data_IF_881086332418
#
_entry.id   IF_881086332418
#
_cell.length_a   1.000
_cell.length_b   1.000
_cell.length_c   1.000
_cell.angle_alpha   90.00
_cell.angle_beta   90.00
_cell.angle_gamma   90.00
#
_symmetry.space_group_name_H-M   'P 1'
#
loop_
_entity.id
_entity.type
_entity.pdbx_description
1 polymer ?
#
# COMPACT_ATOMS: atom_id res chain seq x y z
N UNK A 1 -2.80 29.42 26.15
CA UNK A 1 -3.09 28.42 26.84
C UNK A 1 -1.57 28.15 27.18
N UNK A 2 -1.16 27.99 28.46
CA UNK A 2 -0.12 27.56 29.13
C UNK A 2 0.08 26.44 29.34
N UNK A 3 0.74 25.41 28.33
CA UNK A 3 1.08 24.12 28.60
C UNK A 3 2.09 23.68 29.97
N UNK A 4 1.64 23.37 31.28
CA UNK A 4 2.21 23.91 32.87
C UNK A 4 3.47 22.67 32.40
N UNK A 5 4.60 23.16 31.59
CA UNK A 5 6.16 22.48 31.66
C UNK A 5 5.73 21.04 32.15
N UNK A 6 4.75 20.02 31.47
CA UNK A 6 4.93 18.80 31.64
C UNK A 6 5.55 18.30 30.23
N UNK A 7 6.14 17.88 30.69
CA UNK A 7 7.50 16.81 29.42
C UNK A 7 6.35 16.26 28.79
N UNK A 8 6.67 16.68 27.39
CA UNK A 8 5.82 15.66 26.43
C UNK A 8 6.79 14.39 25.30
N UNK A 9 6.18 13.12 25.80
CA UNK A 9 6.94 12.00 25.12
C UNK A 9 6.41 12.19 23.47
N UNK A 10 6.98 12.19 22.53
CA UNK A 10 6.46 11.51 21.47
C UNK A 10 7.38 10.30 20.76
N UNK A 11 6.99 9.33 20.23
CA UNK A 11 7.35 8.38 19.79
C UNK A 11 7.20 8.04 18.32
N UNK A 12 8.51 7.99 17.35
CA UNK A 12 7.75 7.88 15.75
C UNK A 12 8.63 6.27 16.35
N UNK A 13 8.16 5.24 14.91
CA UNK A 13 8.47 4.28 14.86
C UNK A 13 8.38 4.04 13.44
N UNK A 14 9.20 3.19 12.80
CA UNK A 14 9.17 2.35 11.38
C UNK A 14 8.35 1.36 11.20
N UNK A 15 7.13 1.00 12.62
CA UNK A 15 6.78 -0.37 13.11
C UNK A 15 5.28 0.06 11.71
N UNK A 16 5.05 -0.65 11.07
CA UNK A 16 4.15 -0.61 10.08
C UNK A 16 2.63 -1.48 10.87
N UNK A 17 2.64 -2.09 11.66
CA UNK A 17 2.07 -2.89 12.47
C UNK A 17 1.15 -3.93 11.34
N UNK A 18 2.14 -4.89 10.39
CA UNK A 18 2.05 -5.84 9.65
C UNK A 18 2.57 -7.23 10.20
N UNK A 19 1.68 -8.47 9.60
CA UNK A 19 2.51 -9.78 9.00
C UNK A 19 4.26 -9.11 8.60
N UNK A 20 4.14 -8.08 7.81
CA UNK A 20 5.23 -8.14 6.63
C UNK A 20 6.16 -7.15 7.96
N UNK A 21 6.04 -6.70 8.80
CA UNK A 21 6.44 -5.83 10.14
C UNK A 21 7.33 -7.13 11.04
N UNK A 22 6.26 -7.70 11.44
CA UNK A 22 7.30 -9.05 12.55
C UNK A 22 7.65 -10.19 11.24
N UNK A 23 7.83 -10.13 10.35
CA UNK A 23 8.88 -10.95 9.81
C UNK A 23 10.05 -10.87 8.85
N UNK A 24 9.98 -9.45 8.29
CA UNK A 24 10.71 -9.40 7.50
C UNK A 24 11.32 -7.72 7.62
N UNK A 25 11.09 -7.13 8.78
CA UNK A 25 11.56 -5.83 9.06
C UNK A 25 12.20 -5.67 10.22
N UNK A 26 13.38 -4.86 9.85
CA UNK A 26 14.34 -4.01 11.45
C UNK A 26 13.25 -2.88 11.29
N UNK A 27 13.11 -2.51 13.06
CA UNK A 27 12.14 -2.55 13.29
C UNK A 27 12.79 -0.95 14.40
N UNK A 28 12.82 0.67 13.90
CA UNK A 28 13.78 1.41 14.61
C UNK A 28 12.83 2.65 14.83
N UNK A 29 12.79 2.91 16.43
CA UNK A 29 11.81 3.83 17.28
C UNK A 29 12.79 4.77 17.24
N UNK A 30 12.01 5.89 17.30
CA UNK A 30 13.22 6.96 17.98
C UNK A 30 12.20 7.90 19.07
N UNK A 31 12.54 8.38 20.72
CA UNK A 31 11.64 8.97 21.24
C UNK A 31 12.29 10.10 21.54
N UNK A 32 11.57 11.04 21.39
CA UNK A 32 11.89 12.48 21.52
C UNK A 32 10.81 12.98 23.25
N UNK A 33 11.83 13.41 24.05
CA UNK A 33 11.10 13.84 25.44
C UNK A 33 11.39 15.19 25.74
N UNK A 34 10.81 16.20 25.60
CA UNK A 34 11.31 17.11 25.36
C UNK A 34 9.95 18.46 26.65
N UNK A 35 10.99 19.05 27.41
CA UNK A 35 10.14 20.14 28.49
C UNK A 35 9.46 21.50 27.79
N UNK A 36 10.24 21.40 26.20
CA UNK A 36 9.62 22.69 25.71
C UNK A 36 9.23 22.27 24.27
N UNK A 37 8.09 22.28 24.09
CA UNK A 37 7.34 20.91 23.16
C UNK A 37 7.87 21.35 21.77
N UNK A 38 9.13 21.28 20.65
CA UNK A 38 9.23 21.88 19.59
C UNK A 38 9.01 21.29 18.95
N UNK A 39 9.51 19.68 19.01
CA UNK A 39 9.11 18.39 18.28
C UNK A 39 7.86 17.92 18.62
N UNK A 40 7.24 18.15 19.39
CA UNK A 40 6.04 17.61 19.41
C UNK A 40 5.32 18.15 18.68
N UNK A 41 5.24 19.60 18.95
CA UNK A 41 4.26 20.39 17.88
C UNK A 41 4.32 20.61 16.41
N UNK A 42 5.57 19.87 15.85
CA UNK A 42 5.90 19.60 14.58
C UNK A 42 5.03 18.09 13.97
N UNK A 43 5.05 17.36 14.94
CA UNK A 43 4.26 15.80 15.21
C UNK A 43 3.23 15.78 15.05
N UNK A 44 2.53 16.35 16.20
CA UNK A 44 1.27 17.21 16.02
C UNK A 44 0.40 17.41 14.55
N UNK A 45 1.26 18.27 14.21
CA UNK A 45 0.74 19.25 13.16
C UNK A 45 0.73 18.23 11.56
N UNK A 46 1.96 16.98 11.62
CA UNK A 46 2.25 15.90 10.72
C UNK A 46 0.59 14.78 10.61
N UNK A 47 0.15 14.75 12.06
CA UNK A 47 -0.61 13.93 12.71
C UNK A 47 -1.95 14.61 12.31
N UNK A 48 -2.23 15.55 12.53
CA UNK A 48 -3.28 16.50 12.31
C UNK A 48 -3.47 16.85 10.74
N UNK A 49 -2.42 16.30 10.13
CA UNK A 49 -2.87 16.68 8.51
C UNK A 49 -3.04 15.08 8.25
N UNK A 50 -2.66 14.29 8.50
CA UNK A 50 -3.10 12.84 7.90
C UNK A 50 -4.13 11.58 8.82
N UNK A 51 -4.63 12.61 10.05
CA UNK A 51 -5.38 11.48 10.74
C UNK A 51 -7.15 11.62 10.05
N UNK A 52 -7.17 12.08 9.23
CA UNK A 52 -8.31 12.36 8.71
C UNK A 52 -8.13 11.53 6.93
N UNK A 53 -7.12 10.98 6.50
CA UNK A 53 -6.45 10.19 5.19
C UNK A 53 -7.64 9.00 5.22
N UNK A 54 -8.24 8.84 4.43
CA UNK A 54 -9.25 7.57 4.02
C UNK A 54 -8.28 6.52 4.16
N UNK A 55 -6.89 6.54 3.74
CA UNK A 55 -6.22 4.97 3.96
C UNK A 55 -5.60 5.15 5.11
N UNK A 56 -5.86 6.16 6.23
CA UNK A 56 -5.40 5.49 7.54
C UNK A 56 -5.48 4.21 8.05
N UNK A 57 -4.67 3.23 8.64
CA UNK A 57 -4.94 2.15 9.71
C UNK A 57 -4.70 2.55 10.87
N UNK A 58 -6.05 2.59 12.05
CA UNK A 58 -6.05 2.41 12.93
C UNK A 58 -6.15 1.57 13.83
N UNK A 59 -4.98 0.54 14.57
CA UNK A 59 -5.02 -0.69 15.24
C UNK A 59 -5.51 0.25 16.51
N UNK A 60 -6.50 -1.15 16.84
CA UNK A 60 -7.61 -1.01 18.08
C UNK A 60 -6.19 -1.81 18.94
N UNK A 61 -7.44 -1.92 20.37
CA UNK A 61 -6.12 -2.88 21.45
C UNK A 61 -5.96 -3.92 21.45
N UNK A 62 -7.15 -4.98 20.51
CA UNK A 62 -7.02 -5.97 20.67
C UNK A 62 -5.60 -6.66 19.29
N UNK A 63 -5.75 -5.52 18.72
CA UNK A 63 -4.89 -5.81 17.24
C UNK A 63 -3.26 -5.06 18.14
N UNK A 64 -3.30 -4.21 18.76
CA UNK A 64 -1.67 -3.77 19.37
C UNK A 64 -0.87 -5.25 20.29
N UNK A 65 -2.06 -6.20 21.20
CA UNK A 65 -2.25 -7.17 21.77
C UNK A 65 -1.26 -7.97 20.96
N UNK A 66 -2.09 -8.41 20.49
CA UNK A 66 -1.86 -9.73 19.17
C UNK A 66 -0.42 -9.13 18.63
N UNK A 67 0.03 -8.33 18.46
CA UNK A 67 1.09 -8.00 17.68
C UNK A 67 1.90 -7.70 18.55
N UNK A 68 2.26 -6.91 19.75
CA UNK A 68 2.88 -7.18 21.05
C UNK A 68 3.60 -8.58 21.39
N UNK A 69 2.48 -9.56 21.39
CA UNK A 69 2.98 -10.90 22.33
C UNK A 69 3.66 -11.56 20.46
N UNK A 70 3.15 -11.72 19.59
CA UNK A 70 4.24 -12.21 18.51
C UNK A 70 5.20 -11.69 18.53
N UNK A 71 5.21 -10.29 18.24
CA UNK A 71 6.60 -9.64 18.46
C UNK A 71 7.70 -10.51 19.68
N UNK A 72 7.18 -9.95 20.76
CA UNK A 72 7.64 -10.23 21.59
C UNK A 72 8.36 -11.89 21.87
N UNK A 73 7.38 -12.65 21.09
CA UNK A 73 7.67 -14.43 20.90
C UNK A 73 9.01 -14.56 19.95
N UNK A 74 8.70 -13.56 18.89
CA UNK A 74 9.95 -13.62 18.03
C UNK A 74 11.46 -12.76 18.60
N UNK A 75 11.27 -12.31 19.16
CA UNK A 75 12.78 -11.61 20.07
C UNK A 75 13.25 -12.32 21.04
N UNK A 76 12.24 -13.44 21.69
CA UNK A 76 12.85 -14.05 22.70
C UNK A 76 12.79 -16.34 22.39
N UNK A 77 12.58 -16.26 20.73
CA UNK A 77 12.58 -17.54 20.33
C UNK A 77 13.07 -17.21 18.92
N UNK A 78 14.16 -16.54 19.07
CA UNK A 78 14.43 -16.26 17.25
C UNK A 78 14.72 -17.15 16.09
N UNK A 79 14.31 -18.52 16.69
CA UNK A 79 13.99 -20.11 15.90
C UNK A 79 12.69 -20.61 15.86
N UNK A 80 11.94 -20.64 16.54
CA UNK A 80 10.74 -21.37 16.96
C UNK A 80 9.51 -20.78 16.59
N UNK A 81 9.49 -19.61 16.21
CA UNK A 81 7.66 -18.88 15.85
C UNK A 81 7.07 -20.03 14.74
N UNK A 82 7.65 -20.30 14.12
CA UNK A 82 7.55 -21.14 13.23
C UNK A 82 6.59 -22.29 13.21
N UNK A 83 6.90 -22.92 14.29
CA UNK A 83 6.54 -24.06 15.23
C UNK A 83 5.72 -23.67 15.89
N UNK A 84 4.94 -23.07 16.54
CA UNK A 84 4.16 -23.04 17.25
C UNK A 84 2.17 -22.22 17.18
N UNK A 85 1.93 -22.90 17.28
CA UNK A 85 0.42 -23.28 16.38
C UNK A 85 -0.59 -21.80 17.04
N UNK A 86 -0.50 -21.80 18.69
CA UNK A 86 -1.22 -20.59 18.93
C UNK A 86 -0.32 -18.93 18.33
N UNK A 87 1.10 -19.08 18.32
CA UNK A 87 2.11 -17.83 17.19
C UNK A 87 1.30 -17.86 16.01
N UNK A 88 1.00 -18.62 15.24
CA UNK A 88 0.44 -18.57 13.78
C UNK A 88 -0.49 -18.24 13.99
N UNK A 89 -1.97 -18.93 14.91
CA UNK A 89 -2.85 -18.57 14.62
C UNK A 89 -3.30 -16.84 15.26
N UNK A 90 -2.66 -16.65 15.82
CA UNK A 90 -2.42 -15.31 15.67
C UNK A 90 -1.72 -14.16 15.07
N UNK A 91 -0.69 -14.36 14.21
CA UNK A 91 -0.21 -14.55 12.72
C UNK A 91 -1.23 -14.14 11.67
N UNK A 92 -2.28 -15.42 11.69
CA UNK A 92 -3.31 -15.47 10.86
C UNK A 92 -4.43 -14.61 11.08
N UNK A 93 -4.67 -14.34 12.22
CA UNK A 93 -5.48 -12.71 13.13
C UNK A 93 -5.34 -11.68 12.22
N UNK A 94 -4.14 -11.63 12.68
CA UNK A 94 -3.64 -9.99 11.80
C UNK A 94 -3.35 -9.72 10.54
N UNK A 95 -3.09 -11.39 9.54
CA UNK A 95 -3.53 -11.35 8.11
C UNK A 95 -5.02 -11.07 7.59
N UNK A 96 -5.74 -11.83 8.67
CA UNK A 96 -7.29 -11.41 8.26
C UNK A 96 -7.83 -9.46 8.58
N UNK A 97 -7.25 -9.51 9.66
CA UNK A 97 -7.52 -8.28 10.20
C UNK A 97 -7.02 -6.77 9.05
N UNK A 98 -5.65 -6.96 8.56
CA UNK A 98 -5.11 -6.58 7.88
C UNK A 98 -5.85 -6.66 6.22
N UNK A 99 -6.70 -7.66 5.92
CA UNK A 99 -7.70 -7.38 4.80
C UNK A 99 -8.70 -6.77 4.88
N UNK A 100 -9.04 -6.71 6.04
CA UNK A 100 -10.54 -5.66 6.33
C UNK A 100 -10.27 -4.09 6.48
N UNK A 101 -8.87 -4.09 6.71
CA UNK A 101 -7.66 -1.95 6.33
C UNK A 101 -8.58 -1.77 5.04
N UNK A 102 -8.71 -0.39 4.60
CA UNK A 102 -8.45 0.15 3.39
C UNK A 102 -7.36 -0.35 2.39
N UNK A 103 -7.35 -1.26 1.74
CA UNK A 103 -6.27 -1.38 1.22
C UNK A 103 -5.56 -0.46 0.33
N UNK A 104 -4.44 -0.80 0.11
CA UNK A 104 -3.31 0.49 -0.92
C UNK A 104 -4.30 0.30 -2.04
N UNK A 105 -4.87 1.95 -2.27
CA UNK A 105 -5.73 2.26 -3.14
C UNK A 105 -4.47 1.68 -4.43
N UNK A 106 -4.67 0.83 -5.56
CA UNK A 106 -4.03 0.46 -6.32
C UNK A 106 -3.05 1.52 -7.20
N UNK A 107 -2.21 1.68 -7.09
CA UNK A 107 -1.54 2.45 -8.38
C UNK A 107 -2.03 2.41 -9.79
N UNK A 108 -1.99 3.10 -10.90
CA UNK A 108 -2.53 3.45 -12.10
C UNK A 108 -1.86 1.87 -12.88
N UNK A 109 -0.78 1.81 -12.85
CA UNK A 109 -0.17 0.91 -13.58
C UNK A 109 -0.42 -0.49 -13.15
N UNK A 110 -0.82 -0.73 -11.69
CA UNK A 110 -1.13 -1.87 -11.19
C UNK A 110 -2.92 -2.35 -11.65
N UNK A 111 -3.67 -1.61 -11.70
CA UNK A 111 -4.96 -1.33 -12.24
C UNK A 111 -5.06 -1.79 -13.67
N UNK A 112 -4.15 -1.49 -14.63
CA UNK A 112 -3.91 -1.68 -15.70
C UNK A 112 -3.49 -3.00 -16.24
N UNK A 113 -2.29 -3.24 -14.86
CA UNK A 113 -2.17 -4.83 -15.01
C UNK A 113 -3.33 -5.68 -14.46
N UNK A 114 -4.02 -5.35 -13.26
CA UNK A 114 -4.50 -6.58 -13.27
C UNK A 114 -5.68 -6.72 -14.27
N UNK A 115 -6.45 -5.46 -14.90
CA UNK A 115 -7.57 -5.22 -15.74
C UNK A 115 -7.14 -6.49 -17.36
N UNK A 116 -5.90 -6.30 -17.67
CA UNK A 116 -5.33 -6.76 -18.82
C UNK A 116 -5.31 -7.96 -18.64
N UNK A 117 -4.72 -8.82 -17.68
CA UNK A 117 -4.85 -10.11 -16.87
C UNK A 117 -5.78 -10.46 -16.56
N UNK A 118 -6.89 -10.22 -16.02
CA UNK A 118 -8.30 -10.54 -16.29
C UNK A 118 -8.81 -11.04 -17.50
N UNK A 119 -8.82 -10.09 -18.63
CA UNK A 119 -8.52 -10.45 -19.71
C UNK A 119 -8.20 -11.19 -20.50
N UNK A 120 -6.74 -11.51 -20.35
CA UNK A 120 -6.12 -12.72 -20.50
C UNK A 120 -6.79 -13.95 -20.22
N UNK A 121 -7.15 -14.19 -18.85
CA UNK A 121 -7.64 -15.33 -18.26
C UNK A 121 -8.85 -15.70 -18.99
N UNK A 122 -9.41 -14.76 -19.57
CA UNK A 122 -10.95 -15.16 -20.52
C UNK A 122 -10.58 -15.06 -21.62
N UNK A 123 -9.41 -15.60 -22.47
CA UNK A 123 -9.13 -15.90 -23.52
C UNK A 123 -8.60 -14.14 -24.31
N UNK A 124 -9.02 -13.12 -23.60
CA UNK A 124 -8.82 -11.94 -24.54
C UNK A 124 -7.08 -11.75 -25.12
N UNK A 125 -6.53 -11.85 -26.11
CA UNK A 125 -5.34 -12.09 -26.02
C UNK A 125 -4.66 -10.22 -26.25
N UNK A 126 -5.76 -9.69 -26.49
CA UNK A 126 -5.50 -7.71 -26.82
C UNK A 126 -6.44 -7.16 -26.13
N UNK A 127 -6.13 -6.33 -25.61
CA UNK A 127 -7.48 -5.26 -24.64
C UNK A 127 -7.14 -3.74 -25.64
N UNK A 128 -8.19 -3.37 -25.92
CA UNK A 128 -8.66 -2.24 -26.13
C UNK A 128 -8.25 -0.79 -25.31
N UNK A 129 -7.57 0.19 -25.65
CA UNK A 129 -7.94 1.75 -24.78
C UNK A 129 -9.09 2.21 -23.69
N UNK A 130 -9.66 2.09 -25.04
CA UNK A 130 -11.28 2.17 -24.47
C UNK A 130 -11.80 1.65 -23.42
N UNK A 131 -11.40 0.02 -23.49
CA UNK A 131 -11.86 -1.04 -22.66
C UNK A 131 -10.87 -0.83 -21.39
N UNK A 132 -9.68 -0.24 -21.23
CA UNK A 132 -9.02 -0.59 -20.18
C UNK A 132 -9.84 1.18 -19.55
N UNK A 133 -9.91 2.49 -20.22
CA UNK A 133 -10.39 3.60 -19.69
C UNK A 133 -11.91 3.07 -18.79
N UNK A 134 -12.74 2.61 -19.64
CA UNK A 134 -13.67 1.96 -19.01
C UNK A 134 -14.41 1.51 -17.55
N UNK A 135 -12.97 0.47 -17.72
CA UNK A 135 -12.76 -0.76 -16.69
C UNK A 135 -12.58 0.30 -15.34
N UNK A 136 -11.19 1.10 -15.76
CA UNK A 136 -10.59 1.72 -14.26
C UNK A 136 -11.43 2.89 -13.84
N UNK A 137 -12.74 3.70 -14.76
CA UNK A 137 -12.97 4.58 -14.53
C UNK A 137 -14.47 4.24 -13.51
N UNK A 138 -14.83 2.96 -14.20
CA UNK A 138 -16.04 2.26 -13.28
C UNK A 138 -15.42 1.46 -11.94
N UNK A 139 -14.54 1.06 -12.32
CA UNK A 139 -13.86 0.54 -10.31
C UNK A 139 -13.79 1.69 -9.43
N UNK A 140 -12.85 2.92 -10.04
CA UNK A 140 -12.76 4.30 -9.42
C UNK A 140 -14.02 4.48 -8.74
N UNK A 141 -14.97 4.93 -9.46
CA UNK A 141 -16.47 5.10 -9.01
C UNK A 141 -17.15 4.55 -7.92
N UNK A 142 -17.06 2.87 -8.31
CA UNK A 142 -17.62 1.69 -7.50
C UNK A 142 -16.82 1.62 -6.20
N UNK A 143 -15.77 1.95 -5.94
CA UNK A 143 -14.41 1.85 -4.74
C UNK A 143 -14.73 3.19 -4.16
N UNK A 144 -14.72 4.25 -4.52
CA UNK A 144 -15.67 5.83 -4.37
C UNK A 144 -14.22 6.21 -3.84
N UNK A 145 -13.01 5.57 -5.04
CA UNK A 145 -11.76 6.36 -4.61
C UNK A 145 -11.32 7.61 -5.58
N UNK A 146 -12.60 8.47 -5.99
CA UNK A 146 -12.57 9.39 -6.94
C UNK A 146 -11.95 10.82 -6.02
N UNK A 147 -11.83 10.86 -5.05
CA UNK A 147 -10.93 11.88 -4.02
C UNK A 147 -9.20 12.00 -5.07
N UNK A 148 -8.98 10.70 -4.94
CA UNK A 148 -7.46 10.84 -5.31
C UNK A 148 -7.10 10.90 -6.70
N UNK A 149 -8.06 10.08 -7.71
CA UNK A 149 -7.44 10.42 -8.92
C UNK A 149 -8.20 12.16 -9.14
N UNK A 150 -7.12 12.80 -10.20
CA UNK A 150 -8.25 13.82 -10.83
C UNK A 150 -8.77 13.35 -12.12
N UNK A 151 -10.04 13.46 -11.81
CA UNK A 151 -11.13 12.43 -12.86
C UNK A 151 -11.15 13.10 -14.29
N UNK A 152 -10.92 14.77 -14.76
CA UNK A 152 -10.65 15.48 -15.48
C UNK A 152 -9.32 15.07 -16.13
N UNK A 153 -8.52 14.24 -15.86
CA UNK A 153 -7.15 13.95 -16.72
C UNK A 153 -6.83 12.53 -16.21
N UNK A 154 -7.62 11.59 -16.21
CA UNK A 154 -7.66 10.34 -15.57
C UNK A 154 -7.44 9.40 -16.61
N UNK A 155 -7.77 9.76 -17.98
CA UNK A 155 -7.36 9.23 -19.20
C UNK A 155 -6.16 9.37 -19.77
N UNK A 156 -6.03 10.24 -19.29
CA UNK A 156 -3.87 11.38 -19.64
C UNK A 156 -3.17 10.28 -18.84
N UNK A 157 -3.30 10.02 -17.54
CA UNK A 157 -2.73 9.47 -16.61
C UNK A 157 -2.88 8.25 -17.03
N UNK A 158 -3.59 7.47 -17.32
CA UNK A 158 -3.38 6.10 -18.21
C UNK A 158 -3.00 5.45 -19.20
N UNK A 159 -2.87 6.87 -20.11
CA UNK A 159 -2.05 6.69 -21.33
C UNK A 159 -0.03 6.80 -20.91
N UNK A 160 -0.16 7.79 -19.99
CA UNK A 160 1.06 8.61 -19.23
C UNK A 160 1.63 7.11 -18.54
N UNK A 161 1.37 6.43 -17.66
CA UNK A 161 1.39 5.15 -17.32
C UNK A 161 1.82 3.46 -18.14
N UNK A 162 1.01 3.66 -19.46
CA UNK A 162 1.02 2.86 -20.73
C UNK A 162 2.48 2.95 -21.45
N UNK A 163 2.71 4.26 -21.73
CA UNK A 163 3.80 4.68 -22.42
C UNK A 163 5.01 4.79 -22.03
N UNK A 164 4.76 5.21 -20.28
CA UNK A 164 5.74 4.70 -19.47
C UNK A 164 6.62 3.48 -19.60
N UNK A 165 5.62 2.63 -19.07
CA UNK A 165 6.06 1.25 -18.67
C UNK A 165 5.60 0.40 -19.84
N UNK A 166 5.93 1.03 -21.04
CA UNK A 166 5.90 0.19 -22.73
C UNK A 166 7.34 -0.89 -22.79
N UNK A 167 7.22 -1.82 -23.33
CA UNK A 167 8.46 -2.63 -23.71
C UNK A 167 9.78 -1.75 -24.27
N UNK A 168 9.52 -0.91 -24.79
CA UNK A 168 10.19 -0.14 -25.79
C UNK A 168 10.09 1.54 -25.83
N UNK A 169 9.81 1.56 -24.43
CA UNK A 169 10.10 3.07 -23.69
C UNK A 169 11.35 3.41 -23.69
N UNK A 170 11.64 4.38 -23.65
CA UNK A 170 13.29 5.04 -23.62
C UNK A 170 13.71 5.27 -21.88
N UNK A 171 12.61 5.86 -21.27
CA UNK A 171 12.28 5.56 -19.86
C UNK A 171 13.10 4.58 -18.96
N UNK A 172 14.42 5.41 -18.59
CA UNK A 172 15.34 4.23 -18.13
C UNK A 172 14.61 3.50 -16.45
N UNK A 173 13.51 4.09 -16.34
CA UNK A 173 12.85 3.94 -15.17
C UNK A 173 11.15 2.97 -15.20
N UNK A 174 11.58 2.88 -16.94
CA UNK A 174 10.36 1.98 -17.42
C UNK A 174 10.42 0.74 -16.87
N UNK A 175 9.10 0.01 -16.28
CA UNK A 175 9.40 -1.55 -15.99
C UNK A 175 8.72 -2.06 -17.23
N UNK A 176 8.67 -1.94 -18.28
CA UNK A 176 8.77 -2.80 -19.35
C UNK A 176 7.26 -3.73 -18.91
N UNK A 177 6.19 -3.28 -18.75
CA UNK A 177 5.14 -4.00 -18.24
C UNK A 177 4.26 -3.95 -19.20
N UNK A 178 3.84 -3.33 -20.29
CA UNK A 178 2.97 -3.36 -21.46
C UNK A 178 3.91 -2.95 -22.68
N UNK A 179 3.10 -3.76 -23.87
CA UNK A 179 3.21 -4.05 -25.02
C UNK A 179 2.45 -3.42 -26.13
N UNK A 180 2.52 -2.56 -26.96
CA UNK A 180 1.59 -2.16 -27.81
C UNK A 180 1.20 -2.73 -29.03
N UNK A 181 0.58 -3.85 -29.33
CA UNK A 181 0.41 -4.91 -30.59
C UNK A 181 0.17 -3.25 -31.61
N UNK A 182 -0.53 -2.90 -31.59
CA UNK A 182 -1.15 -1.51 -32.32
C UNK A 182 -1.55 -0.55 -32.04
N UNK A 183 -2.24 0.27 -32.73
CA UNK A 183 -2.48 1.38 -32.49
C UNK A 183 -4.13 1.07 -31.78
N UNK A 184 -3.94 1.58 -30.16
CA UNK A 184 -4.60 1.45 -29.06
C UNK A 184 -5.14 0.09 -28.65
N UNK A 185 -4.34 -0.94 -28.61
CA UNK A 185 -4.14 -2.34 -28.36
C UNK A 185 -3.03 -2.55 -27.53
N UNK A 186 -3.24 -3.59 -26.51
CA UNK A 186 -2.44 -3.79 -25.43
C UNK A 186 -2.56 -4.90 -24.78
N UNK A 187 -0.89 -5.46 -24.50
CA UNK A 187 -1.39 -6.92 -24.19
C UNK A 187 0.15 -6.83 -22.93
N UNK A 188 -0.28 -7.96 -21.90
CA UNK A 188 1.08 -7.92 -21.14
C UNK A 188 2.68 -8.49 -21.72
N UNK A 189 3.53 -7.80 -21.10
CA UNK A 189 4.85 -8.77 -20.92
C UNK A 189 5.14 -9.87 -20.48
N UNK A 190 5.84 -10.90 -20.22
CA UNK A 190 6.46 -11.88 -19.36
C UNK A 190 6.08 -10.95 -17.92
N UNK A 191 6.77 -9.70 -18.48
CA UNK A 191 7.36 -9.34 -16.82
C UNK A 191 6.07 -8.45 -15.93
N UNK A 192 5.28 -8.13 -17.06
CA UNK A 192 3.84 -7.69 -16.88
C UNK A 192 2.63 -8.71 -16.21
N UNK A 193 3.04 -10.27 -16.50
CA UNK A 193 2.34 -11.57 -15.88
C UNK A 193 2.78 -11.25 -14.61
N UNK A 194 4.01 -11.52 -14.11
CA UNK A 194 4.71 -11.55 -12.75
C UNK A 194 4.40 -9.93 -11.86
N UNK A 195 4.19 -9.57 -12.40
CA UNK A 195 3.82 -8.05 -11.92
C UNK A 195 2.72 -8.14 -10.39
N UNK A 196 3.37 -8.28 -9.38
CA UNK A 196 2.88 -8.24 -8.20
C UNK A 196 2.86 -6.66 -7.70
N UNK A 197 1.54 -6.09 -8.06
CA UNK A 197 1.53 -4.15 -7.58
C UNK A 197 1.27 -4.56 -6.17
N UNK A 198 1.83 -3.14 -5.78
CA UNK A 198 0.92 -2.82 -4.60
C UNK A 198 0.08 -1.37 -4.61
#
# INVERSE_FOLDING_TARGET
MFDNGKEKTSIIGSANLTKGGLENNFEVNTIFTEKKPLYYSQLNAIYNSIKYADSLFTPNEEHLESYDEVFSAIIKNEQRVSKDKSIQEKIKKIEKQEKLLPGTIPSIKAMIVEFIFACEKKGVKKVALQDIYQALEERIKKEEWGCKYKSDTFKNSIRGELNHHQKDSHSKQGLRLFERLQKGFYALTPKGRSYKGR
#
